data_IF_224133078204
#
_entry.id   IF_224133078204
#
_cell.length_a   1.000
_cell.length_b   1.000
_cell.length_c   1.000
_cell.angle_alpha   90.00
_cell.angle_beta   90.00
_cell.angle_gamma   90.00
#
_symmetry.space_group_name_H-M   'P 1'
#
loop_
_entity.id
_entity.type
_entity.pdbx_description
1 polymer ?
#
# COMPACT_ATOMS: atom_id res chain seq x y z
N UNK A 1 14.41 -12.76 48.88
CA UNK A 1 14.38 -13.30 46.80
C UNK A 1 13.51 -12.66 45.90
N UNK A 2 12.10 -13.55 46.22
CA UNK A 2 10.79 -13.74 45.09
C UNK A 2 9.85 -12.98 45.26
N UNK A 3 10.37 -11.82 45.91
CA UNK A 3 9.08 -10.71 45.59
C UNK A 3 9.52 -9.61 45.21
N UNK A 4 10.55 -9.63 44.49
CA UNK A 4 11.36 -8.51 43.67
C UNK A 4 11.17 -9.18 42.36
N UNK A 5 11.07 -10.14 41.72
CA UNK A 5 10.22 -10.69 40.78
C UNK A 5 8.86 -10.99 39.79
N UNK A 6 8.21 -10.88 41.69
CA UNK A 6 6.30 -10.79 41.31
C UNK A 6 6.22 -9.37 40.87
N UNK A 7 7.29 -8.15 41.26
CA UNK A 7 6.97 -6.82 41.03
C UNK A 7 7.77 -6.32 39.74
N UNK A 8 8.47 -7.26 39.12
CA UNK A 8 9.18 -6.81 37.72
C UNK A 8 8.29 -7.69 36.39
N UNK A 9 7.14 -8.66 37.02
CA UNK A 9 6.52 -9.11 35.67
C UNK A 9 5.18 -8.56 35.91
N UNK A 10 4.30 -7.43 36.78
CA UNK A 10 3.54 -6.61 36.96
C UNK A 10 3.24 -5.27 35.94
N UNK A 11 4.44 -5.15 35.20
CA UNK A 11 4.57 -3.92 34.79
C UNK A 11 5.00 -4.08 33.27
N UNK A 12 5.15 -5.31 32.69
CA UNK A 12 5.24 -5.94 31.15
C UNK A 12 3.78 -5.76 30.68
N UNK A 13 3.07 -4.68 30.20
CA UNK A 13 2.00 -4.87 29.63
C UNK A 13 2.08 -6.29 28.74
N UNK A 14 1.06 -7.29 29.40
CA UNK A 14 0.98 -8.43 28.87
C UNK A 14 0.14 -8.39 27.51
N UNK A 15 0.64 -8.33 26.59
CA UNK A 15 0.18 -8.58 25.11
C UNK A 15 0.57 -10.05 24.94
N UNK A 16 -0.70 -10.83 24.32
CA UNK A 16 -0.44 -12.11 23.79
C UNK A 16 0.76 -12.33 22.85
N UNK A 17 1.74 -13.25 23.42
CA UNK A 17 2.66 -13.56 21.73
C UNK A 17 2.07 -13.86 20.78
N UNK A 18 2.69 -13.69 19.37
CA UNK A 18 2.20 -13.96 17.96
C UNK A 18 3.74 -14.55 17.32
N UNK A 19 3.62 -15.31 16.61
CA UNK A 19 4.46 -15.70 15.82
C UNK A 19 5.35 -16.89 16.43
N UNK A 20 6.45 -16.80 15.66
CA UNK A 20 7.78 -17.76 16.15
C UNK A 20 8.10 -17.07 17.42
N UNK A 21 8.63 -18.21 18.24
CA UNK A 21 9.06 -17.64 19.84
C UNK A 21 10.18 -16.50 19.53
N UNK A 22 11.13 -17.22 18.74
CA UNK A 22 12.32 -16.01 18.28
C UNK A 22 12.21 -15.13 18.08
N UNK A 23 10.97 -14.52 17.69
CA UNK A 23 10.95 -13.02 17.10
C UNK A 23 9.86 -12.33 18.31
N UNK A 24 9.62 -13.02 19.63
CA UNK A 24 8.66 -12.18 20.71
C UNK A 24 8.33 -11.32 20.44
N UNK A 25 7.01 -11.29 19.27
CA UNK A 25 6.52 -10.69 19.09
C UNK A 25 5.29 -10.33 20.12
N UNK A 26 4.38 -9.28 20.45
CA UNK A 26 3.58 -9.11 21.32
C UNK A 26 2.75 -8.39 20.71
N UNK A 27 1.53 -8.83 20.85
CA UNK A 27 0.10 -7.73 19.96
C UNK A 27 -0.79 -6.89 21.27
N UNK A 28 -0.91 -5.92 20.70
CA UNK A 28 -1.74 -5.10 21.90
C UNK A 28 -2.57 -5.94 22.24
N UNK A 29 -3.51 -5.20 23.47
CA UNK A 29 -4.81 -5.63 24.28
C UNK A 29 -6.31 -5.57 23.15
N UNK A 30 -7.21 -6.90 22.84
CA UNK A 30 -7.88 -7.24 21.74
C UNK A 30 -7.70 -6.56 20.71
N UNK A 31 -6.49 -7.56 20.24
CA UNK A 31 -5.79 -6.91 18.91
C UNK A 31 -6.06 -8.91 18.71
N UNK A 32 -6.63 -9.50 17.66
CA UNK A 32 -6.26 -11.07 17.36
C UNK A 32 -5.73 -11.37 16.13
N UNK A 33 -4.90 -12.62 16.68
CA UNK A 33 -4.34 -13.59 15.61
C UNK A 33 -5.08 -12.73 13.85
N UNK A 34 -5.83 -12.64 13.70
CA UNK A 34 -6.88 -12.75 12.67
C UNK A 34 -6.51 -10.74 12.29
N UNK A 35 -6.65 -10.16 13.10
CA UNK A 35 -6.41 -8.49 13.20
C UNK A 35 -4.57 -8.37 12.17
N UNK A 36 -3.95 -9.11 13.27
CA UNK A 36 -2.02 -9.24 12.71
C UNK A 36 -1.95 -9.66 11.36
N UNK A 37 -2.60 -11.29 10.80
CA UNK A 37 -2.39 -11.41 9.45
C UNK A 37 -3.02 -10.54 8.75
N UNK A 38 -3.91 -9.87 9.18
CA UNK A 38 -4.77 -8.77 8.03
C UNK A 38 -3.55 -7.64 7.86
N UNK A 39 -2.62 -7.62 8.64
CA UNK A 39 -1.94 -6.12 8.59
C UNK A 39 -1.04 -6.77 7.93
N UNK A 40 -0.36 -7.83 8.20
CA UNK A 40 1.12 -8.48 7.39
C UNK A 40 0.48 -8.93 5.81
N UNK A 41 -0.96 -9.16 5.90
CA UNK A 41 -1.25 -9.22 4.45
C UNK A 41 -1.19 -7.51 3.80
N UNK A 42 -1.78 -6.58 4.05
CA UNK A 42 -1.93 -5.32 3.74
C UNK A 42 -0.47 -4.85 3.46
N UNK A 43 0.58 -4.99 3.97
CA UNK A 43 2.07 -5.21 3.91
C UNK A 43 2.18 -5.49 2.81
N UNK A 44 2.69 -6.53 2.91
CA UNK A 44 2.87 -7.37 1.45
C UNK A 44 2.70 -6.70 0.26
N UNK A 45 1.15 -6.09 0.05
CA UNK A 45 0.82 -5.53 -0.99
C UNK A 45 1.37 -4.33 -1.21
N UNK A 46 1.51 -3.40 -0.42
CA UNK A 46 1.37 -1.71 0.40
C UNK A 46 2.88 -1.46 -1.00
N UNK A 47 4.10 -1.76 -0.89
CA UNK A 47 4.90 -1.24 -1.49
C UNK A 47 4.87 -1.25 -3.11
N UNK A 48 4.55 -2.52 -3.14
CA UNK A 48 4.41 -3.13 -4.88
C UNK A 48 3.12 -2.27 -5.37
N UNK A 49 2.25 -2.33 -5.01
CA UNK A 49 0.78 -1.75 -5.66
C UNK A 49 1.64 -0.41 -5.69
N UNK A 50 2.35 0.43 -4.55
CA UNK A 50 2.63 2.08 -4.77
C UNK A 50 4.32 1.97 -6.08
N UNK A 51 4.25 0.90 -6.12
CA UNK A 51 5.57 1.34 -6.92
C UNK A 51 5.44 0.54 -8.89
N UNK A 52 4.59 0.11 -8.90
CA UNK A 52 3.92 -0.70 -10.07
C UNK A 52 2.96 0.23 -11.11
N UNK A 53 3.28 1.25 -10.84
CA UNK A 53 2.63 2.67 -11.59
C UNK A 53 3.81 3.32 -12.45
N UNK A 54 4.70 3.19 -11.70
CA UNK A 54 6.17 3.89 -11.98
C UNK A 54 6.76 3.20 -12.91
N UNK A 55 6.89 1.57 -13.13
CA UNK A 55 7.23 0.17 -13.55
C UNK A 55 6.08 0.36 -15.34
N UNK A 56 5.08 0.96 -14.67
CA UNK A 56 4.41 0.98 -16.39
C UNK A 56 4.45 2.35 -17.01
N UNK A 57 4.63 3.28 -16.40
CA UNK A 57 4.93 4.86 -17.24
C UNK A 57 5.74 4.64 -18.63
N UNK A 58 6.91 3.49 -18.65
CA UNK A 58 7.55 3.84 -19.98
C UNK A 58 6.48 3.20 -21.37
N UNK A 59 6.11 2.16 -20.91
CA UNK A 59 5.26 1.53 -21.87
C UNK A 59 4.29 2.69 -22.31
N UNK A 60 3.34 3.01 -21.68
CA UNK A 60 2.11 4.28 -21.51
C UNK A 60 2.98 5.35 -22.29
N UNK A 61 3.88 6.13 -21.85
CA UNK A 61 4.22 7.04 -22.86
C UNK A 61 4.79 6.99 -24.38
N UNK A 62 5.33 5.28 -24.10
CA UNK A 62 6.04 5.11 -25.77
C UNK A 62 4.54 4.29 -26.30
N UNK A 63 4.20 3.85 -26.24
CA UNK A 63 2.80 3.32 -27.07
C UNK A 63 1.64 3.55 -27.08
N UNK A 64 0.89 4.62 -25.68
CA UNK A 64 -0.21 4.56 -25.49
C UNK A 64 -0.29 6.51 -25.98
N UNK A 65 0.92 6.99 -25.51
CA UNK A 65 0.70 8.40 -25.35
C UNK A 65 1.65 9.25 -27.11
N UNK A 66 2.38 8.01 -27.38
CA UNK A 66 3.59 8.71 -28.36
C UNK A 66 4.75 9.60 -27.88
N UNK A 67 4.56 9.61 -26.34
CA UNK A 67 5.45 10.80 -26.12
C UNK A 67 7.25 10.72 -26.46
N UNK A 68 7.43 11.69 -27.13
CA UNK A 68 9.02 11.19 -27.89
C UNK A 68 9.89 10.69 -26.45
N UNK A 69 11.11 9.91 -26.33
CA UNK A 69 11.91 9.59 -25.76
C UNK A 69 12.43 10.38 -25.08
N UNK A 70 12.88 11.32 -25.67
CA UNK A 70 13.87 12.72 -25.46
C UNK A 70 12.72 13.46 -23.91
N UNK A 71 11.49 13.65 -24.04
CA UNK A 71 10.57 14.03 -23.04
C UNK A 71 10.09 13.03 -22.12
N UNK A 72 9.89 11.74 -22.18
CA UNK A 72 9.92 10.54 -21.61
C UNK A 72 10.36 10.84 -19.75
N UNK A 73 11.90 11.20 -19.84
CA UNK A 73 12.55 11.45 -18.66
C UNK A 73 12.24 12.79 -17.88
N UNK A 74 11.84 13.60 -18.73
CA UNK A 74 11.59 15.23 -17.63
C UNK A 74 10.16 15.09 -17.26
N UNK A 75 9.12 14.19 -18.29
CA UNK A 75 7.69 14.19 -18.20
C UNK A 75 8.03 12.90 -16.32
N UNK A 76 8.30 11.87 -16.78
CA UNK A 76 7.94 11.62 -15.25
C UNK A 76 8.64 11.59 -13.88
N UNK A 77 9.67 12.40 -14.35
CA UNK A 77 10.06 13.75 -13.06
C UNK A 77 9.42 14.42 -12.89
N UNK A 78 8.32 14.62 -13.54
CA UNK A 78 7.35 15.95 -13.26
C UNK A 78 6.32 15.25 -12.33
N UNK A 79 5.71 13.94 -12.80
CA UNK A 79 4.76 13.36 -12.84
C UNK A 79 5.27 12.54 -10.88
N UNK A 80 6.24 12.36 -10.71
CA UNK A 80 6.44 11.96 -9.57
C UNK A 80 6.96 13.00 -8.14
N UNK A 81 7.35 14.11 -8.93
CA UNK A 81 7.62 15.23 -8.25
C UNK A 81 6.12 15.96 -7.35
N UNK A 82 5.09 16.37 -8.62
CA UNK A 82 3.24 16.63 -8.40
C UNK A 82 3.14 15.62 -7.11
N UNK A 83 3.14 14.00 -7.70
CA UNK A 83 2.42 13.33 -6.64
C UNK A 83 3.18 13.22 -5.55
N UNK A 84 4.68 13.56 -5.02
CA UNK A 84 5.17 13.63 -3.44
C UNK A 84 4.90 15.29 -3.04
N UNK A 85 4.77 16.24 -3.85
CA UNK A 85 4.11 17.57 -3.30
C UNK A 85 2.90 17.13 -2.73
N UNK A 86 1.46 16.37 -3.33
CA UNK A 86 0.13 16.29 -2.84
C UNK A 86 0.31 15.21 -1.79
N UNK A 87 1.24 14.37 -1.89
CA UNK A 87 1.36 13.49 -0.61
C UNK A 87 1.82 14.17 0.84
N UNK A 88 2.75 15.28 0.58
CA UNK A 88 3.16 15.82 1.77
C UNK A 88 1.98 16.55 1.97
N UNK A 89 1.49 17.35 1.04
CA UNK A 89 0.13 18.73 1.63
C UNK A 89 -0.86 17.59 2.22
N UNK A 90 -0.83 16.77 2.06
CA UNK A 90 -2.23 15.87 2.07
C UNK A 90 -2.49 14.83 3.24
N UNK A 91 -1.03 14.13 3.76
CA UNK A 91 -0.70 13.33 4.90
C UNK A 91 -0.88 13.66 5.70
N UNK A 92 -1.28 14.96 6.52
CA UNK A 92 -1.90 15.32 7.65
C UNK A 92 -3.11 15.43 7.89
N UNK A 93 -3.66 15.96 6.92
CA UNK A 93 -5.28 16.12 6.61
C UNK A 93 -5.62 14.20 7.04
N UNK A 94 -5.33 13.27 6.50
CA UNK A 94 -5.17 12.09 6.27
C UNK A 94 -5.21 11.44 7.45
N UNK A 95 -4.06 11.99 8.17
CA UNK A 95 -3.32 12.00 9.90
C UNK A 95 -4.92 12.02 10.36
N UNK A 96 -5.27 13.02 10.56
CA UNK A 96 -6.41 14.02 11.38
C UNK A 96 -7.85 13.18 10.61
N UNK A 97 -7.70 13.07 9.57
CA UNK A 97 -9.08 12.19 9.05
C UNK A 97 -9.22 10.76 9.94
N UNK A 98 -7.95 10.25 9.71
CA UNK A 98 -8.14 8.96 10.09
C UNK A 98 -8.28 8.34 11.73
N UNK A 99 -7.75 9.39 12.39
CA UNK A 99 -8.11 9.68 14.27
C UNK A 99 -9.83 9.94 14.49
N UNK A 100 -10.80 10.63 13.35
CA UNK A 100 -11.50 10.63 13.38
C UNK A 100 -12.83 9.58 13.09
N UNK A 101 -12.73 9.15 11.72
CA UNK A 101 -12.95 7.83 11.21
C UNK A 101 -12.58 6.76 11.60
N UNK A 102 -11.19 6.79 12.22
CA UNK A 102 -10.34 5.17 12.28
C UNK A 102 -9.80 4.77 11.17
N UNK A 103 -8.45 3.84 11.77
CA UNK A 103 -7.97 3.63 9.96
C UNK A 103 -8.21 3.00 9.58
N UNK A 104 -8.91 2.24 9.82
CA UNK A 104 -9.11 0.45 8.45
C UNK A 104 -9.93 1.09 7.53
N UNK A 105 -11.07 2.56 7.60
CA UNK A 105 -11.59 3.08 6.21
C UNK A 105 -10.76 3.63 5.46
N UNK A 106 -9.40 4.49 5.77
CA UNK A 106 -8.57 4.87 5.60
C UNK A 106 -7.73 4.03 4.99
N UNK A 107 -7.32 3.17 5.08
CA UNK A 107 -6.34 2.24 4.77
C UNK A 107 -6.73 1.29 3.71
N UNK A 108 -8.07 1.21 3.72
CA UNK A 108 -8.74 -0.08 2.74
C UNK A 108 -9.05 1.16 1.74
N UNK A 109 -9.27 2.77 1.81
CA UNK A 109 -9.59 2.98 0.96
C UNK A 109 -8.52 3.98 0.72
N UNK A 110 -7.44 3.74 0.82
CA UNK A 110 -5.70 3.60 0.64
C UNK A 110 -5.95 2.90 -1.06
N UNK A 111 -6.29 1.43 -1.07
CA UNK A 111 -6.37 0.54 -1.82
C UNK A 111 -6.97 0.33 -2.77
N UNK A 112 -8.63 0.74 -2.77
CA UNK A 112 -9.29 1.25 -3.36
C UNK A 112 -9.07 2.40 -4.15
N UNK A 113 -8.40 3.77 -4.26
CA UNK A 113 -8.02 4.66 -4.96
C UNK A 113 -7.06 4.32 -6.18
N UNK A 114 -6.17 3.46 -4.92
CA UNK A 114 -5.06 2.53 -5.84
C UNK A 114 -5.59 1.83 -7.21
N UNK A 115 -7.21 0.80 -6.78
CA UNK A 115 -7.53 0.59 -7.42
C UNK A 115 -8.22 1.07 -8.60
N UNK A 116 -9.12 2.23 -8.86
CA UNK A 116 -9.47 2.93 -9.38
C UNK A 116 -8.23 3.63 -9.84
N UNK A 117 -7.27 4.48 -9.73
CA UNK A 117 -6.11 4.52 -10.67
C UNK A 117 -5.87 3.81 -11.67
N UNK A 118 -5.16 2.59 -11.10
CA UNK A 118 -4.67 1.57 -12.14
C UNK A 118 -6.02 1.43 -12.97
N UNK A 119 -7.46 1.55 -13.07
CA UNK A 119 -8.44 1.68 -13.98
C UNK A 119 -8.18 2.99 -14.89
N UNK A 120 -7.88 4.03 -14.45
CA UNK A 120 -8.26 5.30 -15.14
C UNK A 120 -6.88 5.52 -16.24
N UNK A 121 -5.61 4.87 -15.45
CA UNK A 121 -4.18 5.51 -16.00
C UNK A 121 -4.16 4.92 -17.30
N UNK A 122 -4.16 3.72 -17.74
CA UNK A 122 -4.32 3.15 -19.33
C UNK A 122 -5.62 3.82 -20.09
N UNK A 123 -6.34 4.81 -19.32
CA UNK A 123 -7.65 5.14 -20.29
C UNK A 123 -6.92 6.69 -20.62
N UNK A 124 -5.95 7.29 -20.11
CA UNK A 124 -5.85 8.51 -20.59
C UNK A 124 -5.26 8.55 -22.07
N UNK A 125 -6.09 9.83 -22.53
CA UNK A 125 -5.18 9.88 -23.91
C UNK A 125 -4.31 10.99 -24.15
N UNK A 126 -4.20 11.97 -22.96
CA UNK A 126 -3.08 12.95 -23.24
C UNK A 126 -2.45 12.99 -22.02
N UNK A 127 -0.78 14.18 -22.07
CA UNK A 127 0.26 13.87 -21.13
C UNK A 127 -0.83 14.61 -19.54
N UNK A 128 -1.82 15.25 -19.95
CA UNK A 128 -2.60 16.42 -18.79
C UNK A 128 -3.89 15.48 -18.57
N UNK A 129 -4.42 14.32 -19.02
CA UNK A 129 -5.25 13.64 -18.02
C UNK A 129 -4.50 12.29 -17.32
N UNK A 130 -3.36 12.14 -18.13
CA UNK A 130 -2.67 10.96 -17.48
C UNK A 130 -1.45 12.03 -15.87
N UNK A 131 -1.55 13.19 -16.02
CA UNK A 131 -1.02 13.59 -14.91
C UNK A 131 -2.37 13.82 -13.61
N UNK A 132 -3.62 14.19 -14.37
CA UNK A 132 -4.48 14.14 -13.06
C UNK A 132 -5.01 12.81 -12.98
N UNK A 133 -4.86 12.02 -13.65
CA UNK A 133 -5.33 10.22 -12.76
C UNK A 133 -3.73 9.83 -12.07
N UNK A 134 -2.62 10.69 -12.33
CA UNK A 134 -1.40 10.28 -11.01
C UNK A 134 -1.84 10.72 -9.97
N UNK A 135 -2.05 11.85 -9.90
CA UNK A 135 -2.72 12.50 -8.55
C UNK A 135 -3.17 12.06 -8.10
N UNK A 136 -4.92 11.86 -8.47
CA UNK A 136 -5.99 11.00 -8.15
C UNK A 136 -4.79 9.71 -7.54
N UNK A 137 -4.20 8.74 -7.88
CA UNK A 137 -3.63 7.94 -7.37
C UNK A 137 -2.83 8.59 -6.15
N UNK A 138 -1.52 9.64 -6.32
CA UNK A 138 -0.77 10.09 -5.03
C UNK A 138 -1.98 10.13 -3.96
N UNK A 139 -3.52 10.48 -4.09
CA UNK A 139 -3.75 10.05 -2.75
C UNK A 139 -3.83 9.32 -1.77
N UNK A 140 -3.59 8.01 -2.70
CA UNK A 140 -3.65 6.66 -2.14
C UNK A 140 -2.79 6.77 -1.44
N UNK A 141 -1.39 6.84 -2.29
CA UNK A 141 -0.29 6.80 -1.66
C UNK A 141 0.07 8.04 -0.30
N UNK A 142 -0.61 8.88 0.07
CA UNK A 142 -0.49 9.40 0.94
C UNK A 142 -1.17 8.74 2.62
N UNK A 143 -2.42 8.31 1.73
CA UNK A 143 -3.06 7.22 2.37
C UNK A 143 -2.50 6.02 3.09
N UNK A 144 -2.11 5.09 2.62
CA UNK A 144 -1.33 4.18 2.28
C UNK A 144 -0.26 4.55 3.39
N UNK A 145 0.80 5.69 2.85
CA UNK A 145 2.13 5.83 3.37
C UNK A 145 1.81 6.39 5.20
N UNK A 146 0.70 7.23 5.25
CA UNK A 146 0.34 7.32 7.12
C UNK A 146 -0.30 6.29 7.58
N UNK A 147 -1.16 5.26 6.72
CA UNK A 147 -1.98 4.65 7.65
C UNK A 147 -1.28 2.92 8.17
N UNK A 148 0.11 2.60 7.26
CA UNK A 148 0.99 1.42 7.62
C UNK A 148 1.20 1.74 8.94
N UNK A 149 2.03 2.50 9.36
CA UNK A 149 3.03 2.87 10.64
C UNK A 149 2.04 2.89 11.89
N UNK A 150 1.07 3.68 11.37
CA UNK A 150 -0.38 4.11 12.49
C UNK A 150 -0.57 2.76 12.88
N UNK A 151 -1.17 1.73 11.71
CA UNK A 151 -1.80 0.58 12.33
C UNK A 151 -0.66 -0.34 12.99
N UNK A 152 0.37 -0.21 12.77
CA UNK A 152 1.50 -0.92 13.40
C UNK A 152 1.71 -0.55 14.80
N UNK A 153 1.56 0.56 14.78
CA UNK A 153 1.77 1.16 16.56
C UNK A 153 0.29 1.06 17.16
N UNK A 154 -0.24 0.71 16.58
CA UNK A 154 -1.74 0.56 17.30
C UNK A 154 -1.82 -1.11 17.55
N UNK A 155 -0.93 -1.86 17.02
CA UNK A 155 -1.40 -3.36 17.05
C UNK A 155 -0.13 -4.02 17.67
N UNK A 156 0.85 -3.41 18.39
CA UNK A 156 2.18 -3.99 18.82
C UNK A 156 2.34 -3.05 20.19
N UNK A 157 2.29 -4.35 21.53
CA UNK A 157 3.06 -3.40 22.66
C UNK A 157 4.09 -2.78 22.31
N UNK A 158 4.33 -1.29 22.83
CA UNK A 158 5.76 -0.82 23.12
C UNK A 158 6.73 -1.56 22.92
N UNK A 159 7.28 -2.95 23.84
CA UNK A 159 8.17 -3.55 23.65
C UNK A 159 8.89 -4.22 22.37
N UNK A 160 7.35 -4.43 21.59
CA UNK A 160 7.73 -5.16 20.24
C UNK A 160 7.39 -4.53 18.63
N UNK A 161 7.15 -3.50 19.12
CA UNK A 161 6.84 -2.49 17.88
C UNK A 161 7.79 -2.33 16.78
N UNK A 162 9.24 -1.91 17.36
CA UNK A 162 10.13 -2.04 16.63
C UNK A 162 10.22 -3.47 15.23
N UNK A 163 9.84 -4.44 16.50
CA UNK A 163 10.10 -6.09 15.55
C UNK A 163 8.99 -5.80 14.80
N UNK A 164 7.87 -5.46 14.95
CA UNK A 164 6.46 -5.74 13.82
C UNK A 164 7.14 -4.52 12.75
N UNK A 165 7.08 -3.45 13.01
CA UNK A 165 7.66 -2.39 12.14
C UNK A 165 8.61 -2.96 10.93
N UNK A 166 9.66 -3.84 11.71
CA UNK A 166 10.77 -4.61 10.69
C UNK A 166 9.85 -6.14 10.09
N UNK A 167 9.10 -6.59 10.45
CA UNK A 167 9.07 -7.68 9.86
C UNK A 167 7.74 -7.05 9.21
N UNK A 168 6.84 -5.92 8.84
CA UNK A 168 6.25 -5.42 8.01
C UNK A 168 6.72 -4.68 7.06
N UNK A 169 7.92 -3.88 6.94
CA UNK A 169 8.90 -3.87 6.32
C UNK A 169 9.66 -4.62 5.34
N UNK A 170 9.75 -5.81 5.80
CA UNK A 170 10.47 -6.93 4.93
C UNK A 170 9.42 -7.90 4.57
N UNK A 171 8.39 -7.56 4.93
CA UNK A 171 7.41 -8.22 3.38
C UNK A 171 6.48 -7.33 2.82
N UNK A 172 7.21 -5.56 2.49
CA UNK A 172 6.88 -4.76 1.90
C UNK A 172 7.67 -5.41 0.87
N UNK A 173 8.93 -5.24 1.06
CA UNK A 173 9.89 -5.68 0.22
C UNK A 173 9.95 -6.79 -0.27
N UNK A 174 9.62 -7.90 0.15
CA UNK A 174 9.47 -9.18 0.11
C UNK A 174 7.81 -8.91 -1.50
N UNK A 175 7.31 -8.18 -0.88
CA UNK A 175 6.03 -7.91 -1.35
C UNK A 175 6.71 -7.63 -3.00
N UNK A 176 7.20 -6.43 -3.07
CA UNK A 176 7.88 -5.47 -4.02
C UNK A 176 8.52 -6.33 -5.25
N UNK A 177 9.34 -7.33 -4.77
CA UNK A 177 10.60 -8.61 -5.37
C UNK A 177 9.30 -9.56 -5.76
N UNK A 178 8.51 -9.82 -5.61
CA UNK A 178 7.59 -11.31 -5.54
C UNK A 178 6.52 -10.87 -6.94
N UNK A 179 5.79 -9.42 -6.21
CA UNK A 179 4.95 -8.62 -7.23
C UNK A 179 5.33 -8.02 -8.29
N UNK A 180 6.19 -7.22 -8.31
CA UNK A 180 6.63 -6.23 -9.69
C UNK A 180 7.20 -7.22 -11.00
N UNK A 181 7.95 -8.53 -10.31
CA UNK A 181 8.71 -9.21 -11.91
C UNK A 181 7.21 -10.01 -12.54
N UNK A 182 6.51 -10.76 -11.68
CA UNK A 182 5.07 -11.19 -12.63
C UNK A 182 4.33 -10.39 -13.33
N UNK A 183 3.95 -9.12 -12.36
CA UNK A 183 2.87 -8.04 -13.24
C UNK A 183 3.45 -7.67 -14.22
N UNK A 184 5.02 -7.35 -14.37
CA UNK A 184 5.53 -7.14 -15.48
C UNK A 184 5.92 -8.39 -16.72
N UNK A 185 5.76 -8.97 -16.64
CA UNK A 185 5.87 -10.75 -17.72
C UNK A 185 4.47 -10.91 -17.99
N UNK A 186 3.38 -9.99 -17.17
CA UNK A 186 1.99 -10.54 -17.95
C UNK A 186 1.68 -9.69 -19.30
N UNK A 187 2.43 -8.61 -19.54
CA UNK A 187 2.23 -7.38 -20.19
C UNK A 187 2.36 -8.10 -21.77
N UNK A 188 3.63 -9.00 -21.95
CA UNK A 188 3.64 -9.81 -23.33
C UNK A 188 2.49 -10.71 -23.72
N UNK A 189 2.14 -11.48 -22.43
CA UNK A 189 1.09 -11.92 -22.61
C UNK A 189 -0.22 -11.68 -23.05
N UNK A 190 -0.79 -10.51 -22.59
CA UNK A 190 -1.47 -9.30 -23.34
C UNK A 190 -1.40 -8.94 -24.38
N UNK A 191 -0.29 -8.15 -24.75
CA UNK A 191 -0.47 -8.33 -26.02
C UNK A 191 -0.75 -9.40 -27.45
N UNK A 192 0.07 -10.56 -26.79
CA UNK A 192 0.15 -11.63 -27.25
C UNK A 192 -2.22 -12.22 -28.12
N UNK A 193 -2.54 -11.65 -26.80
CA UNK A 193 -4.05 -12.30 -26.65
C UNK A 193 -4.68 -10.92 -27.71
N UNK A 194 -3.97 -9.75 -27.41
CA UNK A 194 -5.10 -8.38 -28.30
C UNK A 194 -4.51 -8.01 -30.03
N UNK A 195 -4.01 -8.85 -30.49
CA UNK A 195 -3.55 -9.16 -31.65
C UNK A 195 -2.51 -7.50 -31.74
N UNK A 196 -1.71 -7.60 -30.86
CA UNK A 196 -0.46 -6.33 -30.59
C UNK A 196 -0.79 -4.80 -30.75
N UNK A 197 -2.21 -5.13 -30.57
CA UNK A 197 -2.85 -3.66 -29.68
C UNK A 197 -2.29 -2.63 -28.52
N UNK A 198 -1.42 -2.17 -28.65
CA UNK A 198 -0.86 -1.35 -27.22
C UNK A 198 -1.70 -0.71 -26.37
N UNK A 199 -2.73 -0.47 -26.67
CA UNK A 199 -4.00 0.22 -25.59
C UNK A 199 -4.61 -0.69 -25.08
N UNK A 200 -5.06 -1.93 -25.69
CA UNK A 200 -5.34 -3.02 -25.13
C UNK A 200 -5.11 -3.85 -24.71
N UNK A 201 -3.34 -4.00 -24.68
CA UNK A 201 -2.27 -4.58 -23.79
C UNK A 201 -2.61 -3.86 -22.33
N UNK A 202 -2.27 -2.62 -22.86
CA UNK A 202 -2.13 -1.40 -21.48
C UNK A 202 -3.19 -1.62 -20.90
N UNK A 203 -4.30 -1.67 -21.17
CA UNK A 203 -5.31 -1.70 -20.01
C UNK A 203 -5.73 -2.97 -19.56
N UNK A 204 -5.33 -4.51 -20.31
CA UNK A 204 -5.94 -5.50 -19.53
C UNK A 204 -4.72 -5.72 -18.58
N UNK A 205 -3.45 -5.27 -18.68
CA UNK A 205 -1.82 -5.05 -18.00
C UNK A 205 -2.36 -4.70 -16.38
N UNK A 206 -2.89 -3.04 -17.16
CA UNK A 206 -3.07 -2.53 -15.27
C UNK A 206 -4.20 -2.83 -14.79
N UNK A 207 -5.07 -3.69 -15.46
CA UNK A 207 -7.03 -4.03 -15.00
C UNK A 207 -6.08 -5.02 -14.14
N UNK A 208 -4.93 -6.15 -14.10
CA UNK A 208 -4.90 -6.94 -13.42
C UNK A 208 -4.36 -6.35 -11.90
N UNK A 209 -3.27 -5.20 -11.30
CA UNK A 209 -3.20 -5.12 -10.43
C UNK A 209 -4.50 -4.02 -9.65
N UNK A 210 -5.09 -3.33 -10.92
CA UNK A 210 -6.54 -3.10 -9.95
C UNK A 210 -7.25 -3.91 -9.26
N UNK A 211 -7.53 -5.04 -9.95
CA UNK A 211 -8.33 -6.13 -9.32
C UNK A 211 -7.78 -6.87 -8.10
N UNK A 212 -6.25 -6.70 -8.08
CA UNK A 212 -5.52 -6.93 -6.32
C UNK A 212 -5.84 -5.64 -5.61
N UNK A 213 -6.01 -4.85 -6.03
CA UNK A 213 -6.12 -4.16 -5.14
C UNK A 213 -7.54 -3.60 -4.59
N UNK A 214 -8.17 -4.18 -5.46
CA UNK A 214 -9.86 -4.12 -4.74
C UNK A 214 -10.07 -5.49 -3.89
N UNK A 215 -9.05 -6.53 -4.27
CA UNK A 215 -9.43 -7.45 -3.42
C UNK A 215 -8.43 -7.41 -1.97
N UNK A 216 -7.03 -6.64 -1.87
CA UNK A 216 -7.32 -6.22 -0.70
C UNK A 216 -7.43 -5.15 0.06
N UNK A 217 -8.36 -4.20 -0.58
CA UNK A 217 -9.01 -2.82 -0.10
C UNK A 217 -10.17 -3.80 0.97
N UNK A 218 -10.70 -4.57 0.30
CA UNK A 218 -11.99 -5.90 1.10
C UNK A 218 -11.45 -6.39 1.89
N UNK A 219 -9.88 -6.70 1.80
CA UNK A 219 -9.71 -7.81 2.67
C UNK A 219 -9.12 -6.85 3.84
N UNK A 220 -8.95 -5.62 4.26
CA UNK A 220 -8.44 -4.40 4.80
C UNK A 220 -9.84 -4.44 5.42
N UNK A 221 -10.72 -4.14 4.74
CA UNK A 221 -12.30 -3.60 5.49
C UNK A 221 -12.79 -5.07 6.22
N UNK A 222 -12.72 -6.16 5.91
CA UNK A 222 -13.28 -7.14 6.75
C UNK A 222 -11.93 -7.62 8.00
N UNK A 223 -11.18 -7.14 7.56
CA UNK A 223 -9.45 -8.33 8.60
C UNK A 223 -9.57 -7.34 9.18
N UNK A 224 -9.04 -6.10 9.21
CA UNK A 224 -8.51 -4.83 10.51
C UNK A 224 -10.09 -4.59 11.48
N UNK A 225 -8.79 -4.91 13.16
CA UNK A 225 -9.79 -4.29 13.91
C UNK A 225 -10.18 -3.19 14.02
N UNK A 226 -11.78 -2.82 14.07
CA UNK A 226 -12.38 -1.37 13.88
C UNK A 226 -11.67 -0.54 15.18
N UNK A 227 -11.23 0.80 14.27
CA UNK A 227 -10.70 1.64 15.15
C UNK A 227 -11.86 2.21 15.94
N UNK A 228 -11.69 2.33 17.55
CA UNK A 228 -12.51 3.72 18.03
C UNK A 228 -12.39 5.02 18.02
N UNK A 229 -13.12 5.66 17.48
CA UNK A 229 -13.31 6.86 16.98
C UNK A 229 -12.44 7.87 18.25
N UNK A 230 -11.66 8.56 17.77
CA UNK A 230 -11.04 9.28 19.25
C UNK A 230 -12.40 9.74 19.83
N UNK A 231 -12.28 10.04 21.13
CA UNK A 231 -13.35 10.64 22.12
C UNK A 231 -12.93 11.85 22.07
#
# INVERSE_FOLDING_TARGET
MNRLNESVEGASGVGEPFGPRKLNLRIAPGVTTGHMMTLLFGSFFGIAMMGFINACQPYLFTEVLNVPTAEQGPLAGNLTFLSEILVVATIGIIGAMSDKFGRKPIWAGAFLIFSIGYVLYPLAQTVEQLTAFRLFFALGLAMNTAMLPSVINDYAVEASRGRLISVCFMLNGLGFILLLTPLRLLLPYFEGIVDGDPVLAARYWLWTPAAVCLLVSTGLLIGLKPGAPAQ
#
